data_IF_082321569970
#
_entry.id   IF_082321569970
#
_cell.length_a   1.000
_cell.length_b   1.000
_cell.length_c   1.000
_cell.angle_alpha   90.00
_cell.angle_beta   90.00
_cell.angle_gamma   90.00
#
_symmetry.space_group_name_H-M   'P 1'
#
loop_
_entity.id
_entity.type
_entity.pdbx_description
1 polymer ?
#
# COMPACT_ATOMS: atom_id res chain seq x y z
N UNK A 1 18.65 -12.53 8.35
CA UNK A 1 18.18 -12.96 9.51
C UNK A 1 17.34 -11.64 10.60
N UNK A 2 18.33 -10.50 10.86
CA UNK A 2 18.08 -9.64 11.09
C UNK A 2 16.79 -9.00 10.97
N UNK A 3 16.68 -8.16 9.79
CA UNK A 3 15.37 -8.05 9.30
C UNK A 3 14.01 -9.03 9.58
N UNK A 4 13.83 -10.19 9.66
CA UNK A 4 12.87 -11.16 10.22
C UNK A 4 12.58 -10.86 11.51
N UNK A 5 14.06 -10.73 12.36
CA UNK A 5 13.62 -10.78 13.80
C UNK A 5 13.31 -9.05 14.31
N UNK A 6 13.31 -8.50 13.61
CA UNK A 6 12.58 -7.17 13.85
C UNK A 6 11.27 -6.79 13.71
N UNK A 7 11.16 -7.74 12.25
CA UNK A 7 9.13 -7.60 12.23
C UNK A 7 8.81 -8.81 12.77
N UNK A 8 9.07 -9.71 13.56
CA UNK A 8 8.60 -10.52 14.51
C UNK A 8 8.46 -9.84 15.79
N UNK A 9 9.23 -8.89 15.91
CA UNK A 9 9.29 -8.39 17.50
C UNK A 9 8.40 -6.91 17.27
N UNK A 10 8.29 -6.19 16.29
CA UNK A 10 6.93 -5.40 16.09
C UNK A 10 5.54 -5.84 15.85
N UNK A 11 5.68 -7.43 15.54
CA UNK A 11 4.32 -7.63 15.69
C UNK A 11 3.58 -8.65 16.75
N UNK A 12 4.94 -8.82 17.55
CA UNK A 12 4.90 -9.15 19.35
C UNK A 12 4.12 -7.98 19.47
N UNK A 13 4.92 -6.94 19.71
CA UNK A 13 4.66 -5.69 20.67
C UNK A 13 3.43 -5.03 19.88
N UNK A 14 3.05 -4.54 19.15
CA UNK A 14 1.60 -4.70 18.58
C UNK A 14 0.16 -5.16 18.78
N UNK A 15 0.52 -6.75 18.62
CA UNK A 15 -0.20 -7.24 19.27
C UNK A 15 -0.33 -7.23 21.18
N UNK A 16 0.64 -6.91 21.39
CA UNK A 16 0.37 -6.93 23.15
C UNK A 16 -0.51 -5.42 23.34
N UNK A 17 -0.10 -4.66 22.62
CA UNK A 17 -0.65 -3.19 22.52
C UNK A 17 -1.96 -3.39 22.86
N UNK A 18 -2.76 -4.02 21.26
CA UNK A 18 -3.93 -4.37 21.30
C UNK A 18 -4.76 -5.03 22.28
N UNK A 19 -4.03 -6.04 23.17
CA UNK A 19 -4.47 -6.95 24.06
C UNK A 19 -4.70 -5.86 25.14
N UNK A 20 -3.52 -5.10 25.17
CA UNK A 20 -4.38 -3.73 26.81
C UNK A 20 -4.96 -3.17 26.48
N UNK A 21 -5.84 -2.91 25.59
CA UNK A 21 -7.35 -2.63 25.29
C UNK A 21 -8.26 -2.89 25.62
N UNK A 22 -8.21 -4.48 26.35
CA UNK A 22 -9.27 -4.85 27.23
C UNK A 22 -10.55 -5.44 26.33
N UNK A 23 -10.27 -5.76 24.93
CA UNK A 23 -11.46 -6.63 24.03
C UNK A 23 -10.84 -7.64 23.82
N UNK A 24 -11.03 -8.90 24.18
CA UNK A 24 -10.71 -10.53 23.09
C UNK A 24 -11.80 -10.40 21.49
N UNK A 25 -11.26 -8.91 20.64
CA UNK A 25 -11.76 -8.56 19.33
C UNK A 25 -11.16 -9.11 18.45
N UNK A 26 -11.29 -10.48 17.28
CA UNK A 26 -11.00 -10.48 16.30
C UNK A 26 -10.42 -9.82 15.74
N UNK A 27 -8.55 -10.12 15.31
CA UNK A 27 -7.87 -9.32 14.63
C UNK A 27 -8.06 -9.82 12.80
N UNK A 28 -8.92 -8.87 12.07
CA UNK A 28 -9.32 -9.57 11.34
C UNK A 28 -8.14 -9.60 10.02
N UNK A 29 -6.88 -8.64 9.87
CA UNK A 29 -5.87 -8.31 8.66
C UNK A 29 -4.69 -7.72 9.61
N UNK A 30 -3.46 -8.11 9.11
CA UNK A 30 -2.24 -8.20 9.36
C UNK A 30 -1.22 -8.68 8.53
N UNK A 31 -0.57 -7.71 8.61
CA UNK A 31 0.38 -7.80 7.28
C UNK A 31 1.54 -6.80 7.16
N UNK A 32 2.94 -6.73 6.31
CA UNK A 32 3.97 -5.94 5.85
C UNK A 32 2.99 -5.24 4.58
N UNK A 33 3.49 -4.09 4.61
CA UNK A 33 3.05 -3.11 3.22
C UNK A 33 3.79 -1.67 2.90
N UNK A 34 4.01 -1.51 1.91
CA UNK A 34 4.96 0.11 1.81
C UNK A 34 3.68 1.15 1.68
N UNK A 35 3.68 2.16 2.47
CA UNK A 35 3.15 3.07 2.79
C UNK A 35 4.19 4.24 1.95
N UNK A 36 3.01 5.04 1.21
CA UNK A 36 3.74 6.24 0.85
C UNK A 36 3.48 7.42 1.45
N UNK A 37 4.72 8.65 1.28
CA UNK A 37 4.99 9.59 2.67
C UNK A 37 3.91 10.53 1.99
N UNK A 38 3.45 10.93 2.64
CA UNK A 38 2.51 12.29 2.76
C UNK A 38 3.04 13.41 1.71
N UNK A 39 2.93 13.65 0.52
CA UNK A 39 2.92 14.39 -0.47
C UNK A 39 3.72 14.15 -1.37
N UNK A 40 4.36 12.97 -1.15
CA UNK A 40 5.36 12.50 -2.40
C UNK A 40 4.58 11.79 -3.45
N UNK A 41 5.30 11.97 -4.76
CA UNK A 41 5.19 11.29 -5.95
C UNK A 41 5.39 9.61 -6.58
N UNK A 42 5.79 9.21 -5.13
CA UNK A 42 5.57 7.93 -5.22
C UNK A 42 6.61 7.00 -6.44
N UNK A 43 7.23 8.20 -7.56
CA UNK A 43 8.23 7.39 -8.62
C UNK A 43 9.79 6.75 -7.77
N UNK A 44 9.95 7.44 -6.22
CA UNK A 44 11.45 7.04 -5.97
C UNK A 44 11.25 6.01 -4.90
N UNK A 45 12.04 4.72 -4.63
CA UNK A 45 11.55 3.99 -3.50
C UNK A 45 11.81 4.41 -2.09
N UNK A 46 12.81 5.71 -2.23
CA UNK A 46 12.95 6.59 -0.51
C UNK A 46 11.47 6.87 -0.56
N UNK A 47 10.48 7.31 -1.37
CA UNK A 47 9.38 7.77 -0.97
C UNK A 47 8.62 6.88 -0.11
N UNK A 48 8.97 5.52 -0.38
CA UNK A 48 7.89 4.75 0.74
C UNK A 48 8.98 4.43 1.16
N UNK A 49 7.69 3.50 2.38
CA UNK A 49 8.48 3.05 3.81
C UNK A 49 7.37 1.84 4.03
N UNK A 50 7.97 0.89 4.78
CA UNK A 50 7.46 -0.28 4.89
C UNK A 50 7.14 -0.41 6.46
N UNK A 51 5.84 -0.94 6.90
CA UNK A 51 5.10 -0.55 7.92
C UNK A 51 4.44 -1.73 8.11
N UNK A 52 4.03 -2.40 9.12
CA UNK A 52 3.46 -3.27 9.91
C UNK A 52 2.11 -2.56 10.09
N UNK A 53 0.82 -3.07 9.00
CA UNK A 53 -0.60 -2.33 9.26
C UNK A 53 -1.52 -3.82 9.79
N UNK A 54 -2.74 -3.56 10.87
CA UNK A 54 -3.30 -4.20 11.23
C UNK A 54 -4.73 -3.66 11.17
N UNK A 55 -5.51 -4.38 10.74
CA UNK A 55 -7.32 -3.91 10.91
C UNK A 55 -7.63 -4.70 12.36
N UNK A 56 -8.28 -3.86 12.75
CA UNK A 56 -8.95 -4.03 14.32
C UNK A 56 -9.78 -3.13 14.49
N UNK A 57 -11.11 -3.63 14.80
CA UNK A 57 -12.42 -2.95 15.35
C UNK A 57 -12.76 -2.11 14.43
N UNK A 58 -12.63 -1.91 13.27
CA UNK A 58 -12.47 -0.66 12.18
C UNK A 58 -11.71 0.29 11.90
N UNK A 59 -10.65 -0.09 12.48
CA UNK A 59 -9.13 1.21 12.71
C UNK A 59 -8.08 0.17 11.80
N UNK A 60 -7.49 0.70 10.80
CA UNK A 60 -6.59 0.36 10.08
C UNK A 60 -5.17 1.53 10.77
N UNK A 61 -4.58 0.38 11.84
CA UNK A 61 -3.20 1.12 12.59
C UNK A 61 -1.95 0.83 11.91
N UNK A 62 -0.96 0.95 12.22
CA UNK A 62 0.31 0.66 12.01
C UNK A 62 1.51 1.21 12.44
N UNK A 63 2.43 0.33 12.39
CA UNK A 63 3.71 0.45 13.17
C UNK A 63 4.82 0.43 12.51
N UNK A 64 5.78 1.47 12.39
CA UNK A 64 7.17 1.14 11.76
C UNK A 64 8.14 0.70 12.32
N UNK A 65 9.05 0.04 11.47
CA UNK A 65 10.11 -1.09 12.09
C UNK A 65 11.17 -0.13 12.87
N UNK A 66 11.38 0.93 12.90
CA UNK A 66 12.53 1.67 13.88
C UNK A 66 11.72 1.79 15.20
N UNK A 67 10.14 1.95 15.29
CA UNK A 67 9.50 2.18 16.60
C UNK A 67 9.08 1.52 17.17
N UNK A 68 9.51 0.15 17.41
CA UNK A 68 8.76 -1.04 17.46
C UNK A 68 8.47 -0.90 19.06
N UNK A 69 6.91 -1.20 19.40
CA UNK A 69 6.16 -0.98 20.30
C UNK A 69 5.53 0.80 20.60
N UNK A 70 5.76 1.51 19.86
CA UNK A 70 5.02 2.54 19.72
C UNK A 70 4.03 2.52 18.25
N UNK A 71 2.28 2.81 18.47
CA UNK A 71 1.86 2.75 17.49
C UNK A 71 1.68 4.66 16.94
N UNK A 72 2.34 4.28 15.58
CA UNK A 72 2.77 5.46 14.86
C UNK A 72 1.22 6.61 14.38
N UNK A 73 0.75 5.80 14.32
CA UNK A 73 -0.63 6.43 13.92
C UNK A 73 -1.81 5.42 13.42
N UNK A 74 -2.97 5.90 13.35
CA UNK A 74 -3.97 5.14 13.35
C UNK A 74 -5.17 5.76 12.46
N UNK A 75 -5.57 5.23 11.47
CA UNK A 75 -6.85 5.45 10.64
C UNK A 75 -8.31 4.69 10.92
N UNK A 76 -8.89 5.55 11.34
CA UNK A 76 -10.19 4.94 11.45
C UNK A 76 -11.10 4.48 9.64
N UNK A 77 -11.11 3.52 9.72
CA UNK A 77 -12.18 2.95 8.43
C UNK A 77 -13.06 3.53 7.70
N UNK A 78 -14.09 4.15 8.94
CA UNK A 78 -15.28 4.84 9.00
C UNK A 78 -15.11 5.86 8.47
N UNK A 79 -13.86 6.68 8.09
CA UNK A 79 -12.92 7.58 7.38
C UNK A 79 -13.05 7.72 5.82
N UNK A 80 -12.69 6.02 5.09
CA UNK A 80 -12.71 5.65 4.06
C UNK A 80 -13.47 5.85 3.74
N UNK A 81 -13.98 6.65 2.05
CA UNK A 81 -15.19 6.69 1.40
C UNK A 81 -14.80 5.79 0.03
N UNK A 82 -13.88 5.56 -0.28
CA UNK A 82 -13.59 4.09 -1.70
C UNK A 82 -12.22 3.99 -1.38
N UNK A 83 -12.04 2.67 -2.07
CA UNK A 83 -10.65 2.32 -2.41
C UNK A 83 -10.48 2.58 -3.96
N UNK A 84 -9.28 3.11 -4.23
CA UNK A 84 -9.24 2.35 -5.92
C UNK A 84 -7.51 1.85 -6.05
N UNK A 85 -7.46 1.74 -7.01
CA UNK A 85 -6.14 0.55 -7.47
C UNK A 85 -5.40 1.94 -8.30
N UNK A 86 -4.26 1.79 -7.96
CA UNK A 86 -3.01 2.95 -8.48
C UNK A 86 -1.64 2.24 -8.98
N UNK A 87 -1.09 2.75 -9.74
CA UNK A 87 0.03 2.05 -10.43
C UNK A 87 1.13 3.24 -10.76
N UNK A 88 2.40 2.89 -9.72
CA UNK A 88 3.30 3.99 -9.69
C UNK A 88 4.26 3.66 -10.83
N UNK A 89 5.08 4.84 -11.74
CA UNK A 89 6.31 4.34 -12.43
C UNK A 89 7.26 3.71 -10.94
N UNK A 90 7.77 3.77 -9.95
CA UNK A 90 8.64 2.58 -9.11
C UNK A 90 8.40 1.04 -9.71
N UNK A 91 9.10 0.13 -10.35
CA UNK A 91 9.02 -0.99 -10.66
C UNK A 91 8.70 -1.78 -9.11
N UNK A 92 9.40 -1.41 -7.93
CA UNK A 92 9.04 -2.73 -6.78
C UNK A 92 7.98 -2.40 -5.96
N UNK A 93 6.66 -1.10 -7.07
CA UNK A 93 6.08 -0.83 -6.45
C UNK A 93 4.73 -0.97 -7.32
N UNK A 94 4.59 -1.89 -8.03
CA UNK A 94 3.03 -2.24 -9.02
C UNK A 94 2.39 -2.56 -8.69
N UNK A 95 2.32 -3.36 -7.27
CA UNK A 95 0.78 -3.40 -6.85
C UNK A 95 0.41 -2.90 -5.86
N UNK A 96 -0.33 -1.61 -6.07
CA UNK A 96 -0.68 -0.17 -5.09
C UNK A 96 -2.52 -0.64 -5.43
N UNK A 97 -2.67 0.06 -3.95
CA UNK A 97 -4.02 0.55 -4.09
C UNK A 97 -3.48 2.23 -2.88
N UNK A 98 -5.25 2.65 -3.14
CA UNK A 98 -5.71 3.60 -2.19
C UNK A 98 -6.75 3.93 -1.43
N UNK A 99 -6.35 3.90 -0.34
CA UNK A 99 -7.83 4.39 0.67
C UNK A 99 -7.88 6.10 0.46
N UNK A 100 -9.39 6.58 -0.20
CA UNK A 100 -9.37 7.89 -0.30
C UNK A 100 -10.37 8.22 1.07
N UNK A 101 -10.00 9.20 1.56
CA UNK A 101 -11.21 9.56 2.86
C UNK A 101 -12.11 11.02 2.65
N UNK A 102 -12.64 10.88 3.38
CA UNK A 102 -13.96 12.14 3.51
C UNK A 102 -13.16 13.34 3.72
N UNK A 103 -12.21 13.29 4.12
CA UNK A 103 -11.46 14.73 4.16
C UNK A 103 -10.56 15.26 2.62
N UNK A 104 -11.04 14.16 1.69
CA UNK A 104 -10.49 13.86 0.38
C UNK A 104 -8.56 13.81 0.13
N UNK A 105 -8.72 13.20 1.54
CA UNK A 105 -6.60 12.78 1.41
C UNK A 105 -6.80 11.29 0.89
N UNK A 106 -5.18 11.20 0.51
CA UNK A 106 -5.30 10.02 -0.28
C UNK A 106 -4.05 9.01 0.11
N UNK A 107 -4.60 7.92 1.01
CA UNK A 107 -3.35 7.09 1.74
C UNK A 107 -2.95 5.73 0.74
N UNK A 108 -1.71 5.86 -0.27
CA UNK A 108 -1.37 5.05 -0.96
C UNK A 108 -0.53 3.92 -0.13
N UNK A 109 -0.96 2.52 -0.43
CA UNK A 109 -0.13 1.31 0.59
C UNK A 109 -0.68 0.43 -1.39
N UNK A 110 1.36 -0.47 -1.07
CA UNK A 110 1.47 -1.19 -1.88
C UNK A 110 2.03 -2.76 -1.03
N UNK A 111 1.12 -3.37 -2.03
CA UNK A 111 1.15 -4.89 -1.47
C UNK A 111 3.05 -5.93 -1.94
N UNK A 112 2.96 -7.17 -1.73
CA UNK A 112 3.98 -8.03 -1.99
C UNK A 112 3.48 -8.29 -3.50
N UNK A 113 2.35 -8.60 -3.72
CA UNK A 113 2.07 -9.09 -5.41
C UNK A 113 0.62 -8.54 -5.04
N UNK A 114 -0.19 -9.53 -6.23
CA UNK A 114 -1.76 -8.90 -6.72
C UNK A 114 -2.41 -9.68 -5.62
N UNK A 115 -2.33 -10.94 -4.86
CA UNK A 115 -3.02 -11.59 -4.26
C UNK A 115 -3.34 -11.17 -3.04
N UNK A 116 -2.20 -10.65 -2.58
CA UNK A 116 -1.96 -10.18 -1.53
C UNK A 116 -2.49 -8.42 -1.52
N UNK A 117 -2.76 -7.57 -2.45
CA UNK A 117 -3.49 -6.58 -2.86
C UNK A 117 -4.86 -7.29 -2.69
N UNK A 118 -5.40 -7.99 -3.14
CA UNK A 118 -7.25 -8.15 -3.30
C UNK A 118 -7.19 -8.80 -1.82
N UNK A 119 -6.55 -9.04 -1.11
CA UNK A 119 -6.57 -9.98 -0.15
C UNK A 119 -7.77 -8.72 1.15
N UNK A 120 -6.18 -7.35 1.14
CA UNK A 120 -6.03 -6.33 2.01
C UNK A 120 -7.33 -5.67 1.33
N UNK A 121 -7.86 -5.00 0.07
CA UNK A 121 -8.77 -4.23 -0.63
C UNK A 121 -10.34 -5.47 0.00
N UNK A 122 -10.28 -6.95 0.31
CA UNK A 122 -11.45 -7.40 0.22
C UNK A 122 -11.86 -7.23 2.06
N UNK A 123 -10.94 -7.66 2.72
CA UNK A 123 -11.17 -7.59 4.12
C UNK A 123 -11.18 -6.39 4.35
N UNK A 124 -10.56 -5.01 3.93
CA UNK A 124 -10.57 -3.60 4.14
C UNK A 124 -11.96 -3.39 4.44
N UNK A 125 -12.63 -3.36 3.06
CA UNK A 125 -13.99 -3.45 2.42
C UNK A 125 -15.24 -4.40 3.23
N UNK A 126 -14.44 -5.52 3.65
CA UNK A 126 -15.76 -6.49 4.72
C UNK A 126 -15.86 -5.48 6.07
N UNK A 127 -14.68 -4.79 6.32
CA UNK A 127 -14.64 -4.53 7.55
C UNK A 127 -15.33 -2.58 7.32
N UNK A 128 -15.16 -2.11 6.74
CA UNK A 128 -15.90 -1.03 6.74
C UNK A 128 -17.53 -1.70 6.27
N UNK A 129 -17.68 -1.92 5.49
CA UNK A 129 -19.58 -2.84 5.80
C UNK A 129 -20.08 -2.98 6.89
N UNK A 130 -19.49 -3.21 7.69
CA UNK A 130 -19.93 -3.56 9.10
C UNK A 130 -19.98 -4.99 9.00
N UNK A 131 -19.38 -6.18 8.47
CA UNK A 131 -20.21 -7.13 8.20
C UNK A 131 -19.52 -8.16 9.10
N UNK A 132 -19.93 -8.63 10.56
CA UNK A 132 -19.75 -9.34 11.19
C UNK A 132 -19.69 -10.94 10.66
N UNK A 133 -19.70 -10.58 9.02
CA UNK A 133 -19.24 -12.04 8.58
C UNK A 133 -18.14 -12.28 8.85
N UNK A 134 -17.57 -13.15 10.15
CA UNK A 134 -15.93 -13.40 10.38
C UNK A 134 -16.19 -14.06 8.77
N UNK A 135 -14.87 -13.87 8.43
CA UNK A 135 -13.93 -13.76 7.01
C UNK A 135 -13.18 -15.00 8.11
N UNK A 136 -13.90 -16.52 7.88
CA UNK A 136 -13.07 -17.34 8.59
C UNK A 136 -11.33 -17.72 8.06
N UNK A 137 -10.39 -17.16 9.40
CA UNK A 137 -9.65 -17.25 9.00
C UNK A 137 -8.81 -18.43 8.45
N UNK A 138 -8.85 -18.00 7.04
CA UNK A 138 -8.26 -19.26 6.34
C UNK A 138 -6.74 -18.71 6.50
N UNK A 139 -6.33 -19.51 7.68
CA UNK A 139 -4.27 -19.41 8.07
C UNK A 139 -3.98 -19.98 7.28
N UNK A 140 -3.85 -18.68 5.92
CA UNK A 140 -2.41 -18.85 4.76
C UNK A 140 -1.57 -18.48 5.65
N UNK A 141 -0.70 -19.90 6.05
CA UNK A 141 0.36 -20.54 6.43
C UNK A 141 0.91 -19.98 5.16
N UNK A 142 2.14 -19.12 5.04
CA UNK A 142 3.19 -19.17 4.77
C UNK A 142 3.78 -20.50 3.72
N UNK A 143 3.11 -20.26 2.70
CA UNK A 143 3.22 -21.68 1.36
C UNK A 143 4.83 -21.45 0.90
N UNK A 144 5.76 -21.08 1.96
CA UNK A 144 7.33 -20.99 1.44
C UNK A 144 7.88 -22.01 2.86
N UNK A 145 8.25 -22.80 1.50
CA UNK A 145 9.50 -23.70 2.65
C UNK A 145 8.71 -25.36 2.72
N UNK A 146 9.16 -26.30 2.27
CA UNK A 146 9.15 -27.38 2.13
C UNK A 146 7.86 -27.96 1.24
N UNK A 147 7.65 -28.16 0.11
CA UNK A 147 6.69 -28.68 -0.92
C UNK A 147 7.33 -29.02 -1.83
N UNK A 148 8.16 -29.99 -2.56
CA UNK A 148 8.87 -30.37 -3.70
C UNK A 148 7.46 -31.03 -3.97
N UNK A 149 6.95 -30.29 -5.08
CA UNK A 149 5.93 -31.38 -5.94
C UNK A 149 6.53 -31.29 -7.13
N UNK A 150 6.95 -32.48 -7.68
CA UNK A 150 7.10 -33.09 -8.67
C UNK A 150 6.06 -32.53 -9.68
N UNK A 151 6.28 -32.02 -10.39
CA UNK A 151 5.52 -31.67 -11.87
C UNK A 151 6.09 -32.96 -12.35
N UNK A 152 5.51 -33.93 -12.73
CA UNK A 152 5.47 -34.88 -13.77
C UNK A 152 5.22 -33.81 -14.65
N UNK A 153 5.94 -33.79 -16.04
CA UNK A 153 5.82 -33.11 -17.50
C UNK A 153 4.97 -34.48 -18.07
N UNK A 154 3.73 -33.80 -18.41
CA UNK A 154 2.77 -34.48 -19.60
C UNK A 154 3.31 -33.95 -20.45
N UNK A 155 3.96 -34.55 -21.47
CA UNK A 155 4.53 -34.30 -22.83
C UNK A 155 2.70 -33.58 -23.69
N UNK A 156 2.48 -32.99 -23.81
CA UNK A 156 0.94 -32.90 -24.56
C UNK A 156 1.36 -31.94 -25.97
N UNK A 157 2.20 -31.97 -26.91
CA UNK A 157 2.11 -31.64 -27.92
C UNK A 157 0.92 -31.22 -28.99
N UNK A 158 0.39 -29.44 -28.68
CA UNK A 158 -0.55 -29.77 -29.82
C UNK A 158 0.06 -28.45 -30.48
N UNK A 159 0.52 -28.59 -31.68
CA UNK A 159 0.45 -27.89 -32.86
C UNK A 159 -0.60 -26.88 -33.06
N UNK A 160 -0.45 -25.45 -32.75
CA UNK A 160 -1.45 -25.01 -33.33
C UNK A 160 -0.87 -24.17 -34.09
N UNK A 161 -1.82 -24.39 -35.59
CA UNK A 161 -1.18 -23.60 -36.72
C UNK A 161 -1.66 -22.07 -37.12
N UNK A 162 -0.27 -21.77 -37.69
CA UNK A 162 -0.33 -20.39 -37.69
C UNK A 162 -0.89 -19.49 -38.81
N UNK A 163 -2.31 -18.98 -38.44
CA UNK A 163 -2.98 -18.36 -39.22
C UNK A 163 -2.86 -17.05 -39.21
N UNK A 164 -1.36 -16.14 -40.42
CA UNK A 164 -1.17 -15.44 -40.76
C UNK A 164 -2.48 -14.05 -40.84
N UNK A 165 -2.85 -13.26 -40.56
CA UNK A 165 -3.76 -12.33 -40.06
C UNK A 165 -3.09 -11.04 -40.49
N UNK A 166 -2.42 -10.88 -41.80
CA UNK A 166 -2.24 -9.32 -42.85
C UNK A 166 -3.07 -8.35 -41.97
N UNK A 167 -2.80 -7.75 -40.70
CA UNK A 167 -3.53 -5.81 -40.59
C UNK A 167 -2.87 -4.96 -41.18
N UNK A 168 -3.78 -4.27 -42.35
CA UNK A 168 -3.17 -3.36 -43.24
C UNK A 168 -2.90 -1.83 -42.05
N UNK A 169 -1.87 -1.62 -42.65
CA UNK A 169 -1.14 -0.23 -42.81
C UNK A 169 -2.17 1.11 -43.59
N UNK A 170 -2.84 1.17 -42.94
CA UNK A 170 -3.90 2.21 -43.71
C UNK A 170 -3.23 3.91 -42.93
N UNK A 171 -2.64 5.11 -43.46
CA UNK A 171 -2.55 5.84 -42.84
C UNK A 171 -3.76 6.74 -42.87
N UNK A 172 -3.61 7.32 -41.84
CA UNK A 172 -4.37 8.91 -41.43
C UNK A 172 -3.46 9.71 -40.63
N UNK A 173 -2.69 10.80 -40.86
CA UNK A 173 -2.95 11.86 -41.61
C UNK A 173 -2.99 13.04 -40.31
N UNK A 174 -2.07 13.49 -40.76
CA UNK A 174 -1.61 15.22 -40.43
C UNK A 174 -3.01 16.25 -39.58
N UNK A 175 -2.32 16.29 -38.38
CA UNK A 175 -3.35 17.71 -37.57
C UNK A 175 -2.11 18.18 -36.32
N UNK A 176 -1.67 19.22 -37.27
CA UNK A 176 -0.98 20.41 -36.87
C UNK A 176 -1.55 20.67 -35.18
N UNK A 177 -0.81 21.27 -34.20
CA UNK A 177 -0.80 22.31 -33.66
C UNK A 177 0.15 22.94 -32.84
N UNK A 178 1.11 24.32 -33.18
CA UNK A 178 1.90 24.92 -32.60
C UNK A 178 1.15 25.30 -31.46
N UNK A 179 1.65 25.00 -30.07
CA UNK A 179 1.32 25.51 -28.64
C UNK A 179 2.13 26.71 -28.10
N UNK A 180 1.86 27.71 -28.58
CA UNK A 180 2.23 28.81 -27.87
C UNK A 180 3.01 28.70 -26.56
N UNK A 181 4.47 29.42 -26.64
CA UNK A 181 5.33 29.30 -25.08
C UNK A 181 4.53 30.47 -24.44
N UNK A 182 3.96 30.17 -22.95
CA UNK A 182 3.38 30.96 -22.06
C UNK A 182 4.80 31.58 -21.20
N UNK A 183 5.40 32.14 -21.31
CA UNK A 183 6.56 32.96 -19.96
C UNK A 183 5.60 33.14 -18.67
N UNK A 184 5.78 32.06 -17.39
CA UNK A 184 5.25 32.69 -16.48
C UNK A 184 6.34 33.17 -15.26
N UNK A 185 6.67 34.23 -15.79
CA UNK A 185 7.03 35.04 -14.61
C UNK A 185 7.19 34.73 -12.91
N UNK A 186 8.63 34.84 -13.28
CA UNK A 186 9.05 34.80 -11.57
C UNK A 186 8.39 35.78 -10.62
N UNK A 187 7.74 34.79 -9.37
CA UNK A 187 7.67 35.79 -8.50
C UNK A 187 8.50 35.19 -7.23
N UNK A 188 9.67 35.80 -7.31
CA UNK A 188 10.11 36.28 -5.55
C UNK A 188 9.53 36.58 -4.71
N UNK A 189 9.21 35.38 -3.60
CA UNK A 189 8.46 36.17 -2.26
C UNK A 189 8.93 35.89 -1.45
N UNK A 190 9.95 36.14 -1.13
CA UNK A 190 10.55 35.83 0.24
C UNK A 190 9.42 36.27 1.25
N UNK A 191 8.86 35.97 2.94
CA UNK A 191 9.12 36.76 3.31
C UNK A 191 9.86 36.45 4.80
N UNK A 192 10.90 36.77 5.18
CA UNK A 192 11.07 37.05 7.11
C UNK A 192 10.98 35.98 7.74
N UNK A 193 12.34 35.38 8.39
CA UNK A 193 12.79 35.23 9.32
C UNK A 193 12.84 36.65 10.67
N UNK A 194 11.58 35.97 10.84
CA UNK A 194 11.13 36.83 12.68
C UNK A 194 10.87 36.08 13.72
N UNK A 195 11.99 35.20 14.74
CA UNK A 195 12.28 36.55 15.44
C UNK A 195 12.26 35.78 16.70
N UNK A 196 13.57 35.89 17.90
CA UNK A 196 13.27 36.21 19.07
C UNK A 196 13.86 34.20 20.08
N UNK A 197 14.68 34.32 20.87
CA UNK A 197 14.78 34.55 22.36
C UNK A 197 14.35 33.93 23.44
N UNK A 198 15.74 33.27 23.85
CA UNK A 198 15.83 33.04 24.78
C UNK A 198 14.68 32.44 26.60
N UNK A 199 15.93 31.69 27.55
CA UNK A 199 15.20 31.93 28.52
C UNK A 199 15.35 30.30 28.45
N UNK A 200 16.46 29.45 29.02
CA UNK A 200 16.87 29.39 30.73
C UNK A 200 15.94 29.10 31.51
N UNK A 201 15.91 27.84 31.70
CA UNK A 201 15.85 27.68 33.21
C UNK A 201 16.30 26.07 33.71
N UNK A 202 16.95 26.23 35.03
CA UNK A 202 17.82 25.25 35.84
C UNK A 202 17.07 23.60 35.98
#
# INVERSE_FOLDING_TARGET
>A
KEMKLRRANAERDLMNLLRDHGEEEEEVLSGWMGKLNQGATGDKVEHWRDRLFVVHQKVLCYVSEKYSGTLNDAMKLEDVTDIEFCSFPCPMKQTCFCLLTSSGSRFVLSCMNEQDRTRWVEGISATMRGGREVVKRTRWRDADENGGVECKDEEGARELEEEEGQIGLDELSRGSRAGKTLDMSEHDKSPAKTREEEEEEE
#
